data_IF_382613335245
#
_entry.id   IF_382613335245
#
_cell.length_a   1.000
_cell.length_b   1.000
_cell.length_c   1.000
_cell.angle_alpha   90.00
_cell.angle_beta   90.00
_cell.angle_gamma   90.00
#
_symmetry.space_group_name_H-M   'P 1'
#
loop_
_entity.id
_entity.type
_entity.pdbx_description
1 polymer ?
#
# COMPACT_ATOMS: atom_id res chain seq x y z
N UNK A 1 -46.21 0.57 26.99
CA UNK A 1 -44.81 0.65 27.17
C UNK A 1 -43.97 -0.12 26.34
N UNK A 2 -44.22 -1.93 26.88
CA UNK A 2 -44.23 -3.46 25.97
C UNK A 2 -43.78 -3.44 24.14
N UNK A 3 -44.99 -2.81 24.29
CA UNK A 3 -44.91 -2.57 22.38
C UNK A 3 -43.65 -2.31 22.09
N UNK A 4 -43.91 -1.34 22.17
CA UNK A 4 -42.55 0.05 21.29
C UNK A 4 -40.90 -1.05 21.64
N UNK A 5 -40.71 -1.60 23.14
CA UNK A 5 -39.56 -2.39 23.41
C UNK A 5 -39.55 -3.11 22.90
N UNK A 6 -40.30 -4.12 22.42
CA UNK A 6 -40.83 -5.25 21.64
C UNK A 6 -39.93 -5.24 19.71
N UNK A 7 -40.49 -3.87 19.32
CA UNK A 7 -40.43 -3.50 18.20
C UNK A 7 -39.11 -2.53 18.03
N UNK A 8 -38.14 -2.18 19.21
CA UNK A 8 -36.85 -1.65 18.65
C UNK A 8 -36.20 -2.92 19.01
N UNK A 9 -36.28 -3.69 20.02
CA UNK A 9 -35.27 -5.65 20.08
C UNK A 9 -35.26 -6.03 18.80
N UNK A 10 -36.78 -5.88 18.21
CA UNK A 10 -36.37 -6.55 16.40
C UNK A 10 -36.33 -6.24 15.75
N UNK A 11 -35.63 -4.65 15.59
CA UNK A 11 -35.15 -3.85 14.55
C UNK A 11 -33.73 -4.57 14.65
N UNK A 12 -32.85 -4.08 16.46
CA UNK A 12 -31.43 -4.41 16.55
C UNK A 12 -31.31 -5.73 15.75
N UNK A 13 -32.37 -6.70 16.39
CA UNK A 13 -31.57 -8.17 15.52
C UNK A 13 -31.84 -8.01 14.06
N UNK A 14 -32.50 -7.60 13.47
CA UNK A 14 -32.69 -8.05 11.94
C UNK A 14 -31.52 -7.28 11.02
N UNK A 15 -30.73 -6.25 11.93
CA UNK A 15 -29.42 -5.61 11.30
C UNK A 15 -27.70 -6.38 12.02
N UNK A 16 -28.26 -7.07 12.64
CA UNK A 16 -27.15 -8.22 13.10
C UNK A 16 -26.90 -9.28 12.40
N UNK A 17 -27.42 -9.71 10.44
CA UNK A 17 -27.98 -10.82 9.81
C UNK A 17 -27.26 -10.68 8.60
N UNK A 18 -26.96 -9.17 8.47
CA UNK A 18 -26.24 -8.99 6.97
C UNK A 18 -24.72 -9.40 7.11
N UNK A 19 -24.59 -10.59 6.60
CA UNK A 19 -23.01 -10.73 6.52
C UNK A 19 -22.65 -9.63 5.68
N UNK A 20 -21.19 -9.56 6.26
CA UNK A 20 -20.23 -8.26 5.44
C UNK A 20 -19.57 -9.20 4.65
N UNK A 21 -20.41 -9.01 2.79
CA UNK A 21 -19.74 -9.61 1.67
C UNK A 21 -18.08 -9.40 2.06
N UNK A 22 -17.43 -10.65 1.67
CA UNK A 22 -16.40 -10.59 1.59
C UNK A 22 -16.18 -9.99 0.17
N UNK A 23 -15.08 -9.01 0.27
CA UNK A 23 -14.80 -8.23 -0.78
C UNK A 23 -13.94 -9.64 -1.51
N UNK A 24 -14.03 -10.76 -2.29
CA UNK A 24 -13.59 -11.89 -3.01
C UNK A 24 -13.84 -11.50 -4.21
N UNK A 25 -14.32 -10.81 -5.07
CA UNK A 25 -14.47 -10.41 -6.20
C UNK A 25 -13.06 -9.47 -6.44
N UNK A 26 -12.33 -9.04 -5.74
CA UNK A 26 -11.26 -8.40 -5.76
C UNK A 26 -10.14 -9.62 -6.39
N UNK A 27 -10.00 -10.61 -5.80
CA UNK A 27 -9.46 -11.28 -5.75
C UNK A 27 -8.93 -12.31 -7.30
N UNK A 28 -9.90 -12.06 -7.76
CA UNK A 28 -9.93 -12.48 -8.72
C UNK A 28 -9.67 -12.17 -10.35
N UNK A 29 -9.33 -10.24 -9.92
CA UNK A 29 -8.47 -9.86 -10.25
C UNK A 29 -7.72 -9.61 -10.62
N UNK A 30 -6.79 -10.04 -9.72
CA UNK A 30 -5.12 -9.83 -9.25
C UNK A 30 -4.50 -10.45 -10.12
N UNK A 31 -3.17 -9.83 -10.59
CA UNK A 31 -2.89 -10.68 -12.15
C UNK A 31 -2.10 -11.84 -11.15
N UNK A 32 -1.86 -12.65 -12.65
CA UNK A 32 -1.03 -13.77 -11.74
C UNK A 32 0.62 -13.69 -12.11
N UNK A 33 0.80 -12.20 -12.36
CA UNK A 33 1.94 -12.18 -13.09
C UNK A 33 2.44 -10.97 -11.09
N UNK A 34 1.84 -10.68 -10.45
CA UNK A 34 2.07 -9.96 -9.40
C UNK A 34 2.64 -11.70 -8.32
N UNK A 35 3.88 -11.15 -8.40
CA UNK A 35 4.50 -11.88 -7.33
C UNK A 35 4.49 -12.06 -5.48
N UNK A 36 4.98 -10.69 -5.80
CA UNK A 36 4.88 -10.28 -4.46
C UNK A 36 4.20 -9.17 -4.30
N UNK A 37 3.63 -8.83 -3.28
CA UNK A 37 2.33 -7.79 -2.67
C UNK A 37 2.80 -7.86 -0.78
N UNK A 38 3.43 -6.30 -0.82
CA UNK A 38 3.76 -5.85 0.59
C UNK A 38 3.47 -4.56 0.75
N UNK A 39 2.57 -4.53 1.81
CA UNK A 39 1.81 -3.15 2.50
C UNK A 39 2.94 -2.99 3.46
N UNK A 40 4.22 -1.78 3.89
CA UNK A 40 4.36 -1.69 5.10
C UNK A 40 4.76 -0.10 4.50
N UNK A 41 5.28 0.62 5.94
CA UNK A 41 5.56 2.09 6.54
C UNK A 41 4.42 3.03 6.05
N UNK A 42 4.70 4.19 6.13
CA UNK A 42 3.80 5.15 6.56
C UNK A 42 3.80 5.97 5.83
N UNK A 43 3.10 7.26 5.21
CA UNK A 43 3.12 8.78 4.80
C UNK A 43 2.06 9.64 5.64
N UNK A 44 2.50 10.62 5.39
CA UNK A 44 1.34 11.81 6.23
C UNK A 44 1.51 12.85 5.48
N UNK A 45 0.43 13.64 4.73
CA UNK A 45 0.40 14.77 4.33
C UNK A 45 -0.09 15.66 5.10
N UNK A 46 0.90 16.33 6.01
CA UNK A 46 0.03 17.62 7.05
C UNK A 46 -0.95 18.04 6.77
N UNK A 47 -1.14 18.47 5.43
CA UNK A 47 -2.26 19.61 5.08
C UNK A 47 -2.12 20.45 5.43
N UNK A 48 -1.00 21.25 5.64
CA UNK A 48 -1.02 22.71 5.96
C UNK A 48 -2.01 23.87 5.02
N UNK A 49 -2.02 23.61 4.32
CA UNK A 49 -2.41 24.87 2.86
C UNK A 49 -4.11 24.49 2.90
N UNK A 50 -4.68 25.70 2.32
CA UNK A 50 -5.96 25.77 2.36
C UNK A 50 -6.26 25.19 0.67
N UNK A 51 -7.60 24.10 0.88
CA UNK A 51 -8.05 23.30 -0.76
C UNK A 51 -8.47 23.86 -1.19
N UNK A 52 -8.81 24.03 -2.45
CA UNK A 52 -9.56 24.57 -3.01
C UNK A 52 -10.83 23.48 -3.08
N UNK A 53 -12.24 23.90 -2.74
CA UNK A 53 -13.18 22.67 -2.93
C UNK A 53 -13.84 23.08 -4.24
N UNK A 54 -14.75 21.83 -4.79
CA UNK A 54 -15.77 21.40 -6.42
C UNK A 54 -16.63 22.89 -7.22
N UNK A 55 -16.36 23.61 -5.61
CA UNK A 55 -17.41 24.57 -6.02
C UNK A 55 -16.30 26.00 -6.05
N UNK A 56 -14.83 25.65 -6.54
CA UNK A 56 -13.75 26.92 -6.54
C UNK A 56 -13.83 27.62 -4.85
N UNK A 57 -14.13 27.26 -4.45
CA UNK A 57 -13.93 28.17 -2.61
C UNK A 57 -12.83 27.61 -2.25
N UNK A 58 -11.92 28.32 -1.25
CA UNK A 58 -10.99 27.88 -0.67
C UNK A 58 -11.36 27.01 0.66
N UNK A 59 -11.21 26.21 1.26
CA UNK A 59 -11.93 25.60 2.35
C UNK A 59 -10.72 25.23 3.09
N UNK A 60 -10.58 26.00 4.46
CA UNK A 60 -9.42 25.48 5.77
C UNK A 60 -9.33 24.14 5.27
N UNK A 61 -7.61 24.08 5.85
CA UNK A 61 -7.31 22.66 5.86
C UNK A 61 -7.83 21.96 6.40
N UNK A 62 -8.13 20.34 6.15
CA UNK A 62 -8.73 19.42 7.27
C UNK A 62 -8.24 19.55 8.43
N UNK A 63 -8.99 19.06 9.29
CA UNK A 63 -8.13 19.35 11.09
C UNK A 63 -7.14 18.14 11.22
N UNK A 64 -7.08 16.79 10.71
CA UNK A 64 -6.43 16.08 10.46
C UNK A 64 -5.72 15.81 9.42
N UNK A 65 -4.54 15.14 9.29
CA UNK A 65 -3.55 15.26 8.76
C UNK A 65 -4.10 13.86 8.03
N UNK A 66 -3.87 13.71 6.62
CA UNK A 66 -4.10 12.58 5.51
C UNK A 66 -3.02 11.82 5.50
N UNK A 67 -3.66 10.74 5.93
CA UNK A 67 -2.22 9.41 6.20
C UNK A 67 -2.48 8.23 5.69
N UNK A 68 -1.78 7.40 5.25
CA UNK A 68 -1.56 6.15 4.58
C UNK A 68 -0.77 5.07 4.53
N UNK A 69 -0.27 3.96 4.04
CA UNK A 69 0.88 3.25 3.90
C UNK A 69 1.33 3.16 2.46
N UNK A 70 2.30 2.55 2.34
CA UNK A 70 3.09 1.97 1.14
C UNK A 70 2.70 0.65 0.66
N UNK A 71 2.79 0.13 -0.44
CA UNK A 71 2.60 -0.95 -1.07
C UNK A 71 3.86 -1.36 -2.16
N UNK A 72 4.88 -2.26 -1.62
CA UNK A 72 5.45 -2.52 -2.62
C UNK A 72 5.20 -3.76 -3.77
N UNK A 73 5.43 -3.56 -5.14
CA UNK A 73 4.65 -4.64 -6.15
C UNK A 73 5.80 -5.28 -6.74
N UNK A 74 5.76 -6.38 -6.55
CA UNK A 74 6.54 -6.82 -8.41
C UNK A 74 5.80 -7.71 -8.93
N UNK A 75 6.10 -7.47 -10.38
CA UNK A 75 5.04 -7.89 -11.02
C UNK A 75 6.16 -8.56 -11.98
N UNK A 76 5.91 -10.20 -12.32
CA UNK A 76 7.22 -10.40 -13.34
C UNK A 76 6.61 -10.48 -15.01
N UNK A 77 7.38 -9.99 -15.99
CA UNK A 77 7.32 -9.94 -17.14
C UNK A 77 7.50 -11.44 -17.99
N UNK A 78 7.39 -10.94 -18.83
CA UNK A 78 7.08 -12.67 -20.30
C UNK A 78 8.09 -13.10 -19.93
N UNK A 79 10.05 -12.27 -20.48
CA UNK A 79 10.94 -12.63 -20.61
C UNK A 79 11.14 -13.22 -19.24
N UNK A 80 10.62 -13.58 -18.10
CA UNK A 80 10.90 -13.83 -16.74
C UNK A 80 11.77 -13.03 -15.13
N UNK A 81 11.42 -11.72 -16.18
CA UNK A 81 12.21 -10.40 -15.07
C UNK A 81 11.03 -9.83 -14.34
N UNK A 82 11.64 -9.06 -13.93
CA UNK A 82 10.15 -8.52 -12.71
C UNK A 82 10.32 -6.86 -13.08
N UNK A 83 8.99 -6.41 -13.06
CA UNK A 83 9.11 -5.23 -12.77
C UNK A 83 8.39 -4.68 -11.36
N UNK A 84 8.83 -3.66 -10.46
CA UNK A 84 8.19 -3.27 -9.25
C UNK A 84 8.03 -2.05 -9.12
N UNK A 85 6.55 -1.89 -8.85
CA UNK A 85 5.98 -0.77 -8.28
C UNK A 85 6.07 -0.46 -6.86
N UNK A 86 5.73 1.10 -6.29
CA UNK A 86 5.49 1.19 -5.25
C UNK A 86 4.23 2.17 -5.44
N UNK A 87 3.24 1.74 -4.70
CA UNK A 87 2.09 2.71 -4.44
C UNK A 87 2.03 3.68 -3.20
N UNK A 88 1.24 4.52 -3.24
CA UNK A 88 0.89 5.46 -2.19
C UNK A 88 -0.11 5.52 -1.74
N UNK A 89 -1.08 4.24 -0.88
CA UNK A 89 -2.58 4.16 -0.85
C UNK A 89 -2.67 5.29 0.75
N UNK A 90 -4.18 5.75 0.58
CA UNK A 90 -4.75 6.61 1.82
C UNK A 90 -6.02 5.69 2.18
N UNK A 91 -5.90 5.90 3.65
CA UNK A 91 -6.81 5.95 4.46
C UNK A 91 -8.17 6.33 4.24
N UNK A 92 -9.04 6.00 3.57
CA UNK A 92 -10.40 7.00 3.58
C UNK A 92 -11.37 5.92 4.15
N UNK A 93 -12.52 6.76 4.51
CA UNK A 93 -13.26 6.13 4.90
C UNK A 93 -14.45 4.75 4.46
N UNK A 94 -14.16 5.19 2.52
CA UNK A 94 -14.68 3.90 1.76
C UNK A 94 -13.97 2.92 1.65
N UNK A 95 -12.66 2.92 2.31
CA UNK A 95 -11.55 2.02 2.61
C UNK A 95 -10.39 2.57 2.20
N UNK A 96 -9.12 1.82 1.33
CA UNK A 96 -8.11 2.43 0.93
C UNK A 96 -8.30 2.77 -0.13
N UNK A 97 -7.75 4.16 -0.72
CA UNK A 97 -7.62 4.24 -1.93
C UNK A 97 -6.23 5.14 -2.75
N UNK A 98 -6.26 4.15 -4.08
CA UNK A 98 -5.19 4.37 -4.49
C UNK A 98 -4.84 6.18 -4.50
N UNK A 99 -3.38 6.70 -4.15
CA UNK A 99 -3.30 7.88 -4.95
C UNK A 99 -2.01 8.05 -5.92
N UNK A 100 -1.26 7.43 -5.55
CA UNK A 100 -0.11 7.13 -6.78
C UNK A 100 0.37 5.98 -6.76
N UNK A 101 0.81 5.46 -8.20
CA UNK A 101 1.73 4.18 -8.01
C UNK A 101 2.56 4.60 -9.50
N UNK A 102 4.04 4.30 -9.18
CA UNK A 102 5.30 4.68 -9.37
C UNK A 102 6.07 3.41 -9.54
N UNK A 103 6.72 3.08 -10.92
CA UNK A 103 7.49 1.76 -11.37
C UNK A 103 8.65 2.65 -10.92
N UNK A 104 9.33 1.73 -10.16
CA UNK A 104 10.86 1.56 -9.84
C UNK A 104 11.87 1.67 -11.37
N UNK A 105 12.06 2.46 -11.89
CA UNK A 105 12.49 2.21 -13.58
C UNK A 105 14.27 1.34 -13.19
N UNK A 106 14.63 1.56 -11.70
CA UNK A 106 16.65 1.22 -11.52
C UNK A 106 15.95 -0.66 -11.68
N UNK A 107 15.47 -0.81 -11.07
CA UNK A 107 15.15 -2.69 -11.16
C UNK A 107 14.76 -3.12 -12.24
N UNK A 108 14.40 -2.18 -13.26
CA UNK A 108 13.52 -2.39 -14.49
C UNK A 108 15.22 -2.76 -15.50
N UNK A 109 15.63 -1.35 -15.12
CA UNK A 109 17.60 -1.20 -16.09
C UNK A 109 18.06 -2.12 -15.54
N UNK A 110 17.94 -2.84 -14.53
CA UNK A 110 19.00 -3.89 -14.01
C UNK A 110 18.59 -5.69 -14.50
N UNK A 111 17.39 -5.54 -15.35
CA UNK A 111 16.63 -6.92 -15.57
C UNK A 111 16.56 -7.99 -14.43
N UNK A 112 16.19 -7.37 -13.17
CA UNK A 112 16.03 -8.01 -12.18
C UNK A 112 15.09 -9.26 -12.09
N UNK A 113 15.32 -10.09 -11.60
CA UNK A 113 14.56 -11.52 -11.01
C UNK A 113 14.49 -11.07 -9.75
N UNK A 114 13.12 -10.75 -9.08
CA UNK A 114 13.12 -10.36 -8.03
C UNK A 114 12.63 -12.18 -7.40
N UNK A 115 13.24 -12.54 -6.11
CA UNK A 115 13.10 -13.49 -5.42
C UNK A 115 12.20 -13.33 -4.32
N UNK A 116 12.47 -12.09 -3.56
CA UNK A 116 11.84 -11.91 -1.98
C UNK A 116 11.29 -10.48 -2.14
N UNK A 117 11.04 -10.35 -1.33
CA UNK A 117 10.04 -8.88 -0.95
C UNK A 117 10.23 -9.13 0.63
N UNK A 118 10.56 -7.70 1.35
CA UNK A 118 10.77 -8.32 2.96
C UNK A 118 10.19 -6.74 3.20
N UNK A 119 9.29 -6.18 3.90
CA UNK A 119 9.23 -5.18 5.10
C UNK A 119 10.49 -4.96 6.14
N UNK A 120 10.72 -4.12 6.46
CA UNK A 120 11.86 -4.18 7.94
C UNK A 120 11.17 -4.92 9.10
N UNK A 121 9.74 -4.60 9.32
CA UNK A 121 9.14 -4.89 9.99
C UNK A 121 7.49 -5.99 10.00
N UNK A 122 7.27 -7.01 10.64
CA UNK A 122 5.81 -8.06 10.67
C UNK A 122 4.89 -7.23 11.48
N UNK A 123 5.45 -5.94 12.19
CA UNK A 123 4.39 -5.63 13.13
C UNK A 123 3.37 -4.37 11.85
N UNK A 124 3.52 -4.67 10.70
CA UNK A 124 3.05 -3.84 9.97
C UNK A 124 3.66 -2.33 9.56
N UNK A 125 1.95 -1.31 9.69
CA UNK A 125 2.91 -0.27 9.49
C UNK A 125 3.16 0.56 10.85
N UNK A 126 3.77 1.44 10.55
CA UNK A 126 5.04 1.94 12.16
C UNK A 126 4.07 3.05 12.03
N UNK A 127 4.08 3.57 12.90
CA UNK A 127 3.20 5.10 13.67
C UNK A 127 4.03 6.38 13.32
N UNK A 128 5.32 6.14 12.80
CA UNK A 128 5.86 7.24 12.21
C UNK A 128 5.86 7.46 10.81
N UNK A 129 6.01 8.34 10.10
CA UNK A 129 5.48 8.19 8.06
C UNK A 129 7.91 7.62 8.00
N UNK A 130 7.38 6.67 6.68
CA UNK A 130 8.82 6.17 6.12
C UNK A 130 8.42 5.29 5.69
N UNK A 131 9.41 4.27 5.05
CA UNK A 131 9.39 2.86 4.42
C UNK A 131 11.11 2.73 4.39
N UNK A 132 10.78 1.44 4.95
CA UNK A 132 11.74 0.45 4.67
C UNK A 132 11.62 -1.02 4.03
N UNK A 133 11.91 -1.17 2.89
CA UNK A 133 11.64 -2.53 2.39
C UNK A 133 12.99 -3.25 1.37
N UNK A 134 13.14 -4.43 1.96
CA UNK A 134 14.81 -5.06 0.95
C UNK A 134 14.13 -5.57 -0.07
N UNK A 135 14.29 -5.46 -0.95
CA UNK A 135 13.79 -6.34 -2.52
C UNK A 135 14.97 -7.33 -2.30
N UNK A 136 14.93 -8.67 -2.41
CA UNK A 136 16.16 -9.52 -2.87
C UNK A 136 15.58 -9.97 -4.45
N UNK A 137 17.31 -9.91 -5.03
CA UNK A 137 16.69 -10.03 -6.22
C UNK A 137 18.22 -10.87 -7.36
N UNK A 138 18.26 -11.33 -8.56
CA UNK A 138 19.62 -11.57 -9.33
C UNK A 138 19.38 -10.90 -10.52
N UNK A 139 20.69 -10.60 -10.79
CA UNK A 139 20.98 -10.02 -12.17
C UNK A 139 20.90 -11.25 -12.99
N UNK A 140 21.60 -12.22 -12.82
CA UNK A 140 21.56 -13.97 -13.74
C UNK A 140 20.87 -14.25 -12.91
N UNK A 141 19.47 -15.24 -13.96
CA UNK A 141 18.95 -15.94 -13.27
C UNK A 141 19.20 -17.45 -12.86
N UNK A 142 20.77 -17.71 -13.24
CA UNK A 142 21.50 -19.05 -12.78
C UNK A 142 22.02 -18.56 -11.30
N UNK A 143 22.30 -17.74 -11.44
CA UNK A 143 23.16 -16.95 -9.91
C UNK A 143 22.78 -18.11 -8.95
N UNK A 144 23.43 -18.23 -7.96
CA UNK A 144 23.29 -18.93 -6.58
C UNK A 144 22.27 -18.10 -5.96
N UNK A 145 23.08 -16.85 -5.47
CA UNK A 145 22.90 -16.32 -4.20
C UNK A 145 22.16 -15.12 -4.74
N UNK A 146 20.99 -14.20 -3.91
CA UNK A 146 20.39 -12.96 -4.73
C UNK A 146 21.16 -11.92 -3.91
N UNK A 147 20.77 -10.74 -4.89
CA UNK A 147 21.56 -9.69 -4.42
C UNK A 147 20.70 -9.41 -3.31
N UNK A 148 20.36 -8.18 -2.97
CA UNK A 148 19.73 -7.50 -1.31
C UNK A 148 20.00 -5.65 -2.04
N UNK A 149 18.60 -5.57 -2.15
CA UNK A 149 18.31 -3.93 -2.67
C UNK A 149 16.93 -3.03 -1.80
N UNK A 150 17.29 -1.93 -1.11
CA UNK A 150 16.34 -1.40 -0.37
C UNK A 150 15.92 -0.52 -0.82
N UNK A 151 14.45 -0.53 -0.94
CA UNK A 151 13.75 0.95 -1.24
C UNK A 151 13.65 1.89 0.19
N UNK A 152 13.83 3.04 0.13
CA UNK A 152 14.03 3.66 1.62
C UNK A 152 12.93 5.12 1.40
N UNK A 153 12.12 5.50 2.21
CA UNK A 153 11.52 6.58 1.75
C UNK A 153 11.13 7.25 3.37
N UNK A 154 12.30 8.21 3.44
CA UNK A 154 12.51 9.46 4.71
C UNK A 154 10.90 9.92 5.56
N UNK A 155 11.14 10.12 6.51
CA UNK A 155 9.88 11.17 6.96
C UNK A 155 9.42 12.24 5.70
N UNK A 156 10.21 12.76 5.04
CA UNK A 156 9.94 14.12 4.41
C UNK A 156 9.51 13.46 3.52
N UNK A 157 9.38 12.03 2.84
CA UNK A 157 8.98 11.90 1.41
C UNK A 157 9.66 11.68 0.53
N UNK A 158 11.41 11.37 0.71
CA UNK A 158 12.40 11.26 0.05
C UNK A 158 12.68 10.01 -0.31
N UNK A 159 12.39 9.65 -1.60
CA UNK A 159 12.98 8.07 -2.00
C UNK A 159 14.11 7.88 -2.67
N UNK A 160 15.08 6.67 -1.83
CA UNK A 160 16.51 6.37 -2.25
C UNK A 160 16.12 4.90 -2.49
N UNK A 161 16.71 3.92 -3.33
CA UNK A 161 16.88 2.88 -4.02
C UNK A 161 18.54 2.56 -3.86
N UNK A 162 18.82 1.77 -2.77
CA UNK A 162 20.36 1.35 -2.63
C UNK A 162 20.55 0.31 -2.37
N UNK A 163 21.81 -0.79 -3.11
CA UNK A 163 22.36 -2.29 -2.85
C UNK A 163 22.61 -2.39 -1.20
N UNK A 164 22.18 -2.61 -1.07
CA UNK A 164 22.49 -3.43 0.65
C UNK A 164 24.11 -4.22 0.90
N UNK A 165 24.37 -2.86 1.66
CA UNK A 165 25.87 -3.37 1.75
C UNK A 165 25.75 -4.43 3.09
N UNK A 166 25.85 -5.10 3.22
CA UNK A 166 26.39 -6.84 3.80
C UNK A 166 27.48 -6.76 4.00
#
# INVERSE_FOLDING_TARGET
MQLRKSILAALILANAVLPARAQTAAIDTLPVSAIFVVSSGMWEDRNLEPREGADGQLRPPPASPTRGYYKVIAIRQGDGTAKIYLQRIAFTADGPNLLENVELEEFNQMKSYVTDVRPESSNGASDSPGLFVTVYLKTDPMAKEAESWTILIDELGEMKIEKASN
#
